data_IF_852002244904
#
_entry.id   IF_852002244904
#
_cell.length_a   1.000
_cell.length_b   1.000
_cell.length_c   1.000
_cell.angle_alpha   90.00
_cell.angle_beta   90.00
_cell.angle_gamma   90.00
#
_symmetry.space_group_name_H-M   'P 1'
#
loop_
_entity.id
_entity.type
_entity.pdbx_description
1 polymer ?
#
# COMPACT_ATOMS: atom_id res chain seq x y z
N UNK A 1 -15.87 -2.66 -21.23
CA UNK A 1 -14.89 -1.76 -20.55
C UNK A 1 -15.38 -1.76 -19.43
N UNK A 2 -14.78 -2.74 -18.38
CA UNK A 2 -15.04 -2.58 -17.23
C UNK A 2 -15.03 -0.77 -16.65
N UNK A 3 -16.24 -0.01 -16.30
CA UNK A 3 -15.65 0.90 -15.84
C UNK A 3 -14.66 1.00 -14.44
N UNK A 4 -13.46 1.04 -14.83
CA UNK A 4 -12.55 1.36 -13.81
C UNK A 4 -12.85 2.39 -12.59
N UNK A 5 -13.00 1.68 -11.37
CA UNK A 5 -13.63 2.09 -10.25
C UNK A 5 -12.06 3.17 -9.65
N UNK A 6 -12.45 4.38 -10.02
CA UNK A 6 -11.06 5.65 -9.24
C UNK A 6 -11.91 6.33 -8.23
N UNK A 7 -10.66 6.53 -6.76
CA UNK A 7 -10.87 6.59 -5.80
C UNK A 7 -10.27 8.29 -5.74
N UNK A 8 -10.60 9.33 -4.74
CA UNK A 8 -9.47 10.20 -4.38
C UNK A 8 -9.14 9.44 -2.88
N UNK A 9 -8.00 9.33 -3.40
CA UNK A 9 -7.16 9.11 -1.73
C UNK A 9 -7.08 10.14 -0.75
N UNK A 10 -7.57 9.92 0.46
CA UNK A 10 -7.40 10.87 2.12
C UNK A 10 -6.00 11.67 1.48
N UNK A 11 -6.15 13.01 2.03
CA UNK A 11 -4.82 13.70 2.73
C UNK A 11 -4.15 13.38 3.43
N UNK A 12 -2.65 12.85 3.26
CA UNK A 12 -1.35 12.89 3.91
C UNK A 12 -1.98 12.47 5.78
N UNK A 13 -2.38 13.77 6.21
CA UNK A 13 -2.32 13.81 7.57
C UNK A 13 -3.60 13.07 7.92
N UNK A 14 -4.71 12.25 7.15
CA UNK A 14 -5.16 11.30 7.20
C UNK A 14 -5.44 10.13 7.00
N UNK A 15 -4.19 9.39 6.64
CA UNK A 15 -3.67 8.69 5.47
C UNK A 15 -2.76 8.27 6.96
N UNK A 16 -1.88 9.07 7.46
CA UNK A 16 -1.22 8.84 8.98
C UNK A 16 -1.44 8.53 9.56
N UNK A 17 -2.86 9.36 10.01
CA UNK A 17 -3.48 9.25 11.60
C UNK A 17 -4.04 7.53 11.48
N UNK A 18 -5.22 7.30 9.78
CA UNK A 18 -5.50 6.00 9.96
C UNK A 18 -4.83 4.86 10.02
N UNK A 19 -3.51 5.06 9.34
CA UNK A 19 -2.14 3.85 9.79
C UNK A 19 -1.96 3.64 11.18
N UNK A 20 -1.91 5.05 11.82
CA UNK A 20 -1.70 4.90 13.29
C UNK A 20 -2.76 4.29 14.44
N UNK A 21 -4.20 4.48 13.58
CA UNK A 21 -5.36 3.91 14.62
C UNK A 21 -5.66 2.40 14.51
N UNK A 22 -4.79 1.50 13.73
CA UNK A 22 -4.72 0.82 13.37
C UNK A 22 -3.22 -0.18 13.63
N UNK A 23 -2.38 0.49 14.10
CA UNK A 23 -1.50 0.17 15.14
C UNK A 23 -0.40 -0.10 13.84
N UNK A 24 -0.48 0.05 12.41
CA UNK A 24 0.84 0.24 11.65
C UNK A 24 1.70 1.48 11.83
N UNK A 25 1.16 2.45 12.31
CA UNK A 25 2.36 4.04 11.93
C UNK A 25 2.73 4.26 13.65
N UNK A 26 4.27 4.99 13.39
CA UNK A 26 4.24 5.34 15.02
C UNK A 26 5.00 4.20 15.72
N UNK A 27 5.56 2.85 14.92
CA UNK A 27 5.83 2.13 16.45
C UNK A 27 7.48 1.72 16.08
N UNK A 28 7.76 1.57 14.52
CA UNK A 28 8.92 0.90 14.38
C UNK A 28 9.74 1.81 13.09
N UNK A 29 10.65 2.40 12.85
CA UNK A 29 11.41 3.43 12.29
C UNK A 29 11.33 3.16 10.87
N UNK A 30 11.86 1.67 10.60
CA UNK A 30 11.74 1.31 9.19
C UNK A 30 10.11 1.29 8.20
N UNK A 31 9.19 0.74 9.31
CA UNK A 31 8.17 0.03 8.89
C UNK A 31 7.14 1.82 9.02
N UNK A 32 7.50 2.83 9.74
CA UNK A 32 7.31 4.23 9.41
C UNK A 32 8.06 4.87 8.32
N UNK A 33 9.39 4.61 7.67
CA UNK A 33 9.73 5.41 6.79
C UNK A 33 9.28 4.37 5.48
N UNK A 34 8.43 3.40 5.18
CA UNK A 34 8.06 2.90 4.11
C UNK A 34 6.81 3.13 4.34
N UNK A 35 6.53 3.06 5.15
CA UNK A 35 4.55 3.98 4.81
C UNK A 35 4.35 5.47 4.92
N UNK A 36 5.08 6.44 5.35
CA UNK A 36 5.53 7.30 4.78
C UNK A 36 5.37 7.63 3.18
N UNK A 37 7.02 6.71 2.55
CA UNK A 37 7.22 6.93 1.33
C UNK A 37 5.98 6.13 0.67
N UNK A 38 4.46 5.43 0.96
CA UNK A 38 3.35 5.03 0.82
C UNK A 38 2.52 6.01 0.30
N UNK A 39 2.50 6.69 1.73
CA UNK A 39 1.56 8.00 1.65
C UNK A 39 1.71 8.92 1.16
N UNK A 40 3.44 9.43 0.76
CA UNK A 40 3.47 10.68 0.16
C UNK A 40 3.53 10.22 -1.57
N UNK A 41 3.55 9.25 -2.19
CA UNK A 41 3.12 8.56 -3.55
C UNK A 41 1.24 8.38 -4.15
N UNK A 42 0.54 8.54 -2.57
CA UNK A 42 -1.16 8.11 -2.98
C UNK A 42 -1.31 9.09 -2.34
N UNK A 43 -1.46 10.10 -1.55
CA UNK A 43 -1.98 11.02 -1.09
C UNK A 43 -2.54 12.26 -1.75
N UNK A 44 -4.08 12.65 -1.61
CA UNK A 44 -4.69 13.79 -2.41
C UNK A 44 -5.03 12.88 -4.24
N UNK A 45 -4.24 11.97 -4.08
CA UNK A 45 -4.61 11.96 -5.99
C UNK A 45 -5.43 10.52 -5.67
N UNK A 46 -5.84 10.55 -7.29
CA UNK A 46 -6.63 9.63 -8.24
C UNK A 46 -6.08 8.30 -8.06
N UNK A 47 -6.71 6.83 -7.56
CA UNK A 47 -6.29 5.31 -7.83
C UNK A 47 -6.73 4.98 -7.97
N UNK A 48 -6.43 3.53 -8.57
CA UNK A 48 -7.70 2.81 -8.93
C UNK A 48 -7.02 1.43 -8.28
N UNK A 49 -7.18 0.01 -8.13
CA UNK A 49 -6.39 -1.08 -7.04
C UNK A 49 -5.36 -0.93 -7.81
N UNK A 50 -4.94 -1.48 -9.02
CA UNK A 50 -3.43 -1.49 -9.29
C UNK A 50 -1.84 -0.07 -9.26
N UNK A 51 -2.86 0.92 -9.00
CA UNK A 51 -2.05 2.02 -8.67
C UNK A 51 -2.20 2.27 -7.63
N UNK A 52 -2.71 1.37 -6.11
CA UNK A 52 -2.13 1.28 -5.15
C UNK A 52 -0.83 0.33 -4.96
N UNK A 53 -0.85 -0.55 -5.62
CA UNK A 53 -0.05 -1.67 -6.22
C UNK A 53 1.32 -1.02 -6.38
N UNK A 54 1.44 -0.57 -7.26
CA UNK A 54 2.61 0.09 -8.01
C UNK A 54 2.79 0.87 -7.20
N UNK A 55 1.88 2.04 -6.35
CA UNK A 55 2.65 2.92 -5.30
C UNK A 55 3.70 1.85 -4.23
N UNK A 56 2.81 1.08 -3.63
CA UNK A 56 3.24 0.19 -2.56
C UNK A 56 4.78 -0.46 -3.42
N UNK A 57 5.09 -0.89 -4.24
CA UNK A 57 6.18 -1.66 -4.88
C UNK A 57 7.22 -0.49 -5.06
N UNK A 58 6.72 0.51 -5.41
CA UNK A 58 7.82 1.53 -5.52
C UNK A 58 8.39 1.84 -4.28
N UNK A 59 7.64 2.29 -3.16
CA UNK A 59 7.77 2.51 -1.83
C UNK A 59 8.99 1.24 -1.20
N UNK A 60 8.35 -0.08 -1.36
CA UNK A 60 9.36 -1.62 -1.29
C UNK A 60 10.73 -1.03 -1.64
N UNK A 61 10.59 -0.40 -3.01
CA UNK A 61 12.52 -0.17 -3.63
C UNK A 61 13.09 0.97 -3.11
N UNK A 62 12.28 1.89 -2.82
CA UNK A 62 12.96 3.43 -2.64
C UNK A 62 13.36 3.21 -0.96
N UNK A 63 12.75 2.30 -0.67
CA UNK A 63 13.08 2.22 0.60
C UNK A 63 13.41 1.39 1.66
N UNK A 64 13.18 0.10 1.08
CA UNK A 64 13.41 -1.17 1.74
C UNK A 64 14.79 -2.04 0.60
N UNK A 65 15.04 -1.67 -0.51
CA UNK A 65 16.32 -2.43 -1.09
C UNK A 65 17.60 -2.23 -0.19
N UNK A 66 17.77 -1.48 0.51
CA UNK A 66 18.81 -1.70 1.19
C UNK A 66 18.78 -2.14 2.69
N UNK A 67 17.77 -3.11 2.66
CA UNK A 67 17.43 -3.74 3.98
C UNK A 67 17.25 -5.61 3.47
N UNK A 68 17.63 -6.07 4.85
CA UNK A 68 17.39 -7.78 4.39
C UNK A 68 15.50 -8.23 3.59
N UNK A 69 15.44 -8.77 2.52
CA UNK A 69 14.52 -9.45 1.88
C UNK A 69 13.32 -9.57 3.23
N UNK A 70 13.23 -9.84 4.15
CA UNK A 70 12.39 -10.49 4.82
C UNK A 70 11.54 -9.51 5.63
N UNK A 71 12.56 -8.08 5.79
CA UNK A 71 11.70 -7.22 5.92
C UNK A 71 10.47 -6.49 4.21
N UNK A 72 10.75 -6.35 3.49
CA UNK A 72 9.61 -6.67 2.32
C UNK A 72 8.73 -7.42 2.65
N UNK A 73 8.68 -8.59 3.18
CA UNK A 73 8.17 -9.88 3.19
C UNK A 73 7.10 -9.32 4.71
N UNK A 74 7.57 -8.73 5.46
CA UNK A 74 6.47 -8.36 6.56
C UNK A 74 6.03 -7.27 6.28
N UNK A 75 6.35 -6.12 5.48
CA UNK A 75 5.69 -5.04 4.71
C UNK A 75 4.40 -5.41 4.15
N UNK A 76 4.61 -6.53 3.04
CA UNK A 76 3.83 -6.76 2.35
C UNK A 76 2.44 -7.49 2.99
N UNK A 77 2.50 -8.39 4.48
CA UNK A 77 2.05 -8.85 5.17
C UNK A 77 0.73 -7.81 5.48
N UNK A 78 1.09 -7.03 5.54
CA UNK A 78 0.36 -5.75 5.65
C UNK A 78 0.01 -5.18 5.14
N UNK A 79 0.31 -5.48 3.71
CA UNK A 79 -0.42 -4.53 2.92
C UNK A 79 -2.46 -4.72 2.81
N UNK A 80 -3.09 -5.47 3.04
CA UNK A 80 -4.69 -5.27 3.39
C UNK A 80 -5.35 -4.88 4.02
N UNK A 81 -4.35 -4.75 5.38
CA UNK A 81 -4.85 -4.17 6.52
C UNK A 81 -4.21 -2.41 6.11
N UNK A 82 -3.29 -1.91 5.43
CA UNK A 82 -3.15 -0.51 4.80
C UNK A 82 -4.08 -0.52 4.11
N UNK A 83 -4.56 -0.89 3.00
CA UNK A 83 -5.43 -0.71 2.00
C UNK A 83 -6.92 -0.46 2.38
N UNK A 84 -7.48 -1.69 3.46
CA UNK A 84 -8.62 -1.25 4.27
C UNK A 84 -8.42 0.07 5.01
N UNK A 85 -7.66 0.15 5.68
CA UNK A 85 -7.70 1.47 6.89
C UNK A 85 -7.61 2.99 5.76
N UNK A 86 -7.11 3.32 4.60
CA UNK A 86 -6.89 4.13 3.94
C UNK A 86 -7.32 4.65 2.30
N UNK A 87 -8.25 3.08 2.33
CA UNK A 87 -9.00 3.49 1.21
C UNK A 87 -9.98 3.54 1.33
N UNK A 88 -11.51 4.59 0.88
CA UNK A 88 -13.24 4.61 1.21
C UNK A 88 -13.94 3.65 0.45
N UNK A 89 -13.12 3.78 -1.16
CA UNK A 89 -14.06 2.46 -2.29
C UNK A 89 -13.67 0.64 -1.56
N UNK A 90 -14.60 0.40 -1.10
CA UNK A 90 -13.99 -1.12 -0.89
C UNK A 90 -14.12 -1.88 -2.34
N UNK A 91 -14.41 -1.61 -3.44
CA UNK A 91 -14.40 -2.34 -4.89
C UNK A 91 -12.71 -1.91 -5.22
N UNK A 92 -12.32 -0.75 -5.06
CA UNK A 92 -10.65 -0.12 -5.20
C UNK A 92 -9.80 -1.20 -4.24
N UNK A 93 -10.18 -1.18 -2.81
CA UNK A 93 -9.32 -1.86 -1.89
C UNK A 93 -9.44 -3.89 -2.19
N UNK A 94 -10.73 -4.28 -2.88
CA UNK A 94 -10.41 -5.39 -3.32
C UNK A 94 -9.89 -5.90 -4.15
N UNK A 95 -9.53 -4.73 -5.51
CA UNK A 95 -9.03 -5.08 -6.54
C UNK A 95 -7.49 -4.81 -6.45
N UNK A 96 -7.15 -4.28 -5.41
CA UNK A 96 -5.83 -3.63 -5.60
C UNK A 96 -4.91 -5.04 -4.29
N UNK A 97 -6.04 -5.17 -3.56
CA UNK A 97 -5.79 -6.88 -2.78
C UNK A 97 -5.44 -8.13 -3.89
N UNK A 98 -6.24 -8.26 -4.53
CA UNK A 98 -6.52 -9.31 -6.02
C UNK A 98 -5.25 -9.10 -6.46
N UNK A 99 -5.01 -7.86 -7.14
CA UNK A 99 -3.87 -7.76 -7.77
C UNK A 99 -2.44 -7.69 -7.38
N UNK A 100 -2.61 -7.19 -6.41
CA UNK A 100 -1.04 -8.08 -5.40
C UNK A 100 -0.86 -9.55 -5.16
N UNK A 101 -1.56 -9.78 -4.85
CA UNK A 101 -1.87 -11.53 -4.39
C UNK A 101 -1.63 -12.24 -6.26
N UNK A 102 -1.92 -11.71 -7.22
CA UNK A 102 -1.40 -11.89 -8.59
C UNK A 102 -0.19 -11.97 -9.02
N UNK A 103 0.19 -10.97 -8.83
CA UNK A 103 1.56 -10.21 -9.03
C UNK A 103 2.40 -11.33 -7.88
N UNK A 104 2.53 -11.61 -6.85
CA UNK A 104 2.94 -12.18 -5.98
C UNK A 104 2.98 -13.90 -6.54
N UNK A 105 2.24 -14.56 -6.74
CA UNK A 105 1.39 -15.77 -7.42
C UNK A 105 2.72 -16.10 -8.79
N UNK A 106 2.93 -14.81 -9.91
CA UNK A 106 3.43 -15.08 -10.99
C UNK A 106 4.84 -14.43 -10.94
N UNK A 107 5.24 -13.85 -9.43
CA UNK A 107 6.65 -13.81 -9.19
C UNK A 107 7.23 -15.49 -8.72
N UNK A 108 6.12 -16.28 -8.19
CA UNK A 108 6.62 -17.61 -7.47
C UNK A 108 6.95 -18.69 -8.50
N UNK A 109 6.39 -18.40 -9.44
CA UNK A 109 6.21 -19.43 -10.91
C UNK A 109 7.45 -19.23 -11.64
N UNK A 110 8.09 -17.95 -12.01
CA UNK A 110 9.71 -18.03 -12.32
C UNK A 110 10.35 -18.05 -11.66
#
# INVERSE_FOLDING_TARGET
MANEVVVIMPPAEEMVKKLADVGLYGKEEAQDRFLRSFVEKVAGSEKVGPGLVMAWMLSEYDVLRDYPPVISGLMRYHFDEVVDAVTQDVRVAVEAKAFLKKVLEETKKK
#
